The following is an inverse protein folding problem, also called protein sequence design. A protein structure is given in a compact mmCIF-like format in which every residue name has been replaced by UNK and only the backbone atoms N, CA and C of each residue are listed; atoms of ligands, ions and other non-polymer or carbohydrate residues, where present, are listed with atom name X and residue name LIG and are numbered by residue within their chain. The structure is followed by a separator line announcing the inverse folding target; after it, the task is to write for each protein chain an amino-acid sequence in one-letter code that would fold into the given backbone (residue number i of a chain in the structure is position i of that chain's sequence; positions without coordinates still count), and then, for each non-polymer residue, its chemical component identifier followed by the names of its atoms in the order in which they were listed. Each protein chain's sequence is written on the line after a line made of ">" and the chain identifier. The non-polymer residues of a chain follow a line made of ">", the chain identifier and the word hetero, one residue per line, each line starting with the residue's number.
data_IF_645459848447
#
_entry.id   IF_645459848447
#
_cell.length_a   1.000
_cell.length_b   1.000
_cell.length_c   1.000
_cell.angle_alpha   90.00
_cell.angle_beta   90.00
_cell.angle_gamma   90.00
#
_symmetry.space_group_name_H-M   'P 1'
#
loop_
_entity.id
_entity.type
_entity.pdbx_description
1 polymer ?
#
# COMPACT_ATOMS: atom_id res chain seq x y z
N UNK A 1 6.83 16.36 6.40
CA UNK A 1 5.10 16.83 6.67
C UNK A 1 5.41 17.17 4.54
N UNK A 2 4.80 16.21 3.72
CA UNK A 2 4.39 16.68 2.64
C UNK A 2 4.16 17.87 2.20
N UNK A 3 4.68 19.05 1.39
CA UNK A 3 4.32 20.01 1.30
C UNK A 3 3.15 20.20 -0.04
N UNK A 4 2.15 19.58 0.07
CA UNK A 4 1.08 19.34 -0.49
C UNK A 4 0.28 20.65 -0.96
N UNK A 5 0.63 21.23 0.04
CA UNK A 5 -0.14 22.77 0.24
C UNK A 5 0.35 23.48 -0.41
N UNK A 6 1.92 24.14 -0.98
CA UNK A 6 2.58 24.46 -1.85
C UNK A 6 2.62 24.52 -3.36
N UNK A 7 1.76 23.32 -3.67
CA UNK A 7 1.40 23.32 -5.63
C UNK A 7 0.20 23.67 -5.38
N UNK A 8 0.07 24.23 -6.58
CA UNK A 8 -1.24 24.51 -6.68
C UNK A 8 -1.85 22.65 -7.38
N UNK A 9 -3.39 23.23 -7.57
CA UNK A 9 -4.13 22.03 -8.06
C UNK A 9 -4.20 22.16 -9.47
N UNK A 10 -4.00 21.15 -10.77
CA UNK A 10 -3.65 21.04 -12.06
C UNK A 10 -4.90 20.72 -12.39
N UNK A 11 -5.17 20.55 -13.56
CA UNK A 11 -6.20 20.22 -14.30
C UNK A 11 -6.38 18.41 -14.34
N UNK A 12 -7.32 17.60 -13.21
CA UNK A 12 -7.77 16.38 -13.13
C UNK A 12 -8.14 15.47 -14.03
N UNK A 13 -7.30 14.95 -15.01
CA UNK A 13 -7.79 13.93 -15.78
C UNK A 13 -9.01 12.74 -14.94
N UNK A 14 -10.12 12.47 -15.61
CA UNK A 14 -10.71 10.77 -15.70
C UNK A 14 -9.77 9.59 -15.01
N UNK A 15 -8.51 9.99 -15.64
CA UNK A 15 -7.57 8.69 -15.27
C UNK A 15 -6.84 8.77 -13.93
N UNK A 16 -6.58 10.00 -13.63
CA UNK A 16 -6.06 9.81 -12.54
C UNK A 16 -7.09 10.38 -10.99
N UNK A 17 -8.29 10.92 -11.39
CA UNK A 17 -9.12 10.53 -10.52
C UNK A 17 -9.72 9.47 -10.04
N UNK A 18 -9.81 8.39 -11.28
CA UNK A 18 -9.75 7.02 -10.57
C UNK A 18 -8.42 6.45 -10.22
N UNK A 19 -7.75 6.73 -10.30
CA UNK A 19 -5.97 6.40 -9.56
C UNK A 19 -5.98 6.61 -7.99
N UNK A 20 -6.46 8.00 -8.03
CA UNK A 20 -6.70 8.43 -6.36
C UNK A 20 -7.61 7.77 -5.83
N UNK A 21 -8.49 7.12 -6.65
CA UNK A 21 -9.78 6.34 -5.93
C UNK A 21 -9.33 5.06 -5.89
N UNK A 22 -8.64 4.01 -6.43
CA UNK A 22 -8.07 2.97 -6.29
C UNK A 22 -7.55 3.20 -5.21
N UNK A 23 -6.17 3.87 -5.41
CA UNK A 23 -5.20 4.24 -4.16
C UNK A 23 -5.46 4.05 -3.07
N UNK A 24 -6.60 5.01 -2.68
CA UNK A 24 -7.54 5.34 -0.96
C UNK A 24 -8.09 3.75 -0.61
N UNK A 25 -8.51 3.07 -1.36
CA UNK A 25 -9.27 1.45 -1.22
C UNK A 25 -7.57 0.70 -1.01
N UNK A 26 -7.17 0.56 -1.57
CA UNK A 26 -5.84 0.11 -1.63
C UNK A 26 -4.76 0.12 -0.44
N UNK A 27 -4.45 0.93 -0.35
CA UNK A 27 -3.63 1.56 1.28
C UNK A 27 -4.59 1.07 2.36
N UNK A 28 -6.16 1.31 2.05
CA UNK A 28 -7.22 1.14 3.49
C UNK A 28 -6.88 -0.68 3.10
N UNK A 29 -6.83 -1.68 1.95
CA UNK A 29 -6.79 -2.78 2.07
C UNK A 29 -5.46 -3.13 3.42
N UNK A 30 -4.13 -2.54 2.51
CA UNK A 30 -2.48 -3.15 2.94
C UNK A 30 -3.22 -2.36 4.81
N UNK A 31 -3.57 -1.43 5.55
CA UNK A 31 -3.89 -1.05 7.01
C UNK A 31 -4.67 -2.09 7.56
N UNK A 32 -6.08 -2.46 6.68
CA UNK A 32 -7.03 -3.47 7.72
C UNK A 32 -6.35 -5.29 7.62
N UNK A 33 -5.64 -5.34 6.40
CA UNK A 33 -5.13 -6.73 6.48
C UNK A 33 -3.85 -6.85 7.86
N UNK A 34 -3.30 -5.86 7.83
CA UNK A 34 -2.13 -6.05 8.89
C UNK A 34 -2.79 -5.44 10.51
N UNK A 35 -4.07 -4.61 10.46
CA UNK A 35 -4.57 -4.37 11.57
C UNK A 35 -5.32 -6.42 12.10
N UNK A 36 -5.70 -6.81 11.24
CA UNK A 36 -6.35 -7.81 11.34
C UNK A 36 -5.36 -9.07 11.50
N UNK A 37 -4.29 -8.99 11.46
CA UNK A 37 -2.78 -10.38 11.62
C UNK A 37 -2.25 -9.64 12.47
N UNK A 38 -2.12 -8.50 12.96
CA UNK A 38 -1.82 -8.20 14.22
C UNK A 38 -2.75 -8.80 15.36
N UNK A 39 -4.01 -8.43 15.16
CA UNK A 39 -4.72 -8.97 16.09
C UNK A 39 -4.58 -10.71 16.28
N UNK A 40 -4.54 -11.04 15.20
CA UNK A 40 -4.20 -12.34 14.98
C UNK A 40 -3.18 -13.19 15.79
N UNK A 41 -1.66 -12.08 15.41
CA UNK A 41 -0.51 -13.22 15.74
C UNK A 41 0.58 -12.28 17.13
N UNK A 42 -0.22 -11.34 16.94
CA UNK A 42 0.66 -9.87 18.04
C UNK A 42 1.73 -9.62 17.67
N UNK A 43 2.19 -9.82 16.42
CA UNK A 43 3.46 -9.42 15.59
C UNK A 43 3.33 -8.06 15.79
N UNK A 44 4.60 -7.30 16.22
CA UNK A 44 4.85 -6.12 16.10
C UNK A 44 4.81 -5.31 14.75
N UNK A 45 5.43 -6.24 13.47
CA UNK A 45 5.42 -5.36 12.33
C UNK A 45 4.22 -5.04 11.74
N UNK A 46 3.39 -5.90 11.82
CA UNK A 46 2.06 -5.26 11.26
C UNK A 46 0.90 -3.92 11.93
N UNK A 47 1.42 -4.22 13.30
CA UNK A 47 0.77 -2.83 13.79
C UNK A 47 1.95 -1.57 13.47
N UNK A 48 2.92 -1.93 13.25
CA UNK A 48 3.81 -0.60 13.20
C UNK A 48 3.75 -0.28 11.42
N UNK A 49 3.78 -1.50 10.62
CA UNK A 49 3.61 -1.04 9.21
C UNK A 49 1.52 0.21 9.06
N UNK A 50 0.60 -1.10 9.69
CA UNK A 50 -1.00 -0.50 9.63
C UNK A 50 -0.44 0.82 9.87
N UNK A 51 0.38 1.16 10.96
CA UNK A 51 0.20 2.72 11.63
C UNK A 51 0.43 3.55 10.30
N UNK A 52 2.00 2.93 9.72
CA UNK A 52 1.90 4.05 8.39
C UNK A 52 1.15 3.83 7.18
N UNK A 53 0.35 2.52 6.97
CA UNK A 53 -0.60 2.99 6.09
C UNK A 53 -1.50 3.62 6.07
N UNK A 54 -1.84 3.98 7.33
CA UNK A 54 -2.93 5.07 7.60
C UNK A 54 -2.41 6.07 7.76
N UNK A 55 -1.05 6.74 7.08
CA UNK A 55 -0.30 7.79 7.34
C UNK A 55 -0.44 8.05 5.63
N UNK A 56 -1.05 6.85 4.52
CA UNK A 56 -0.59 6.51 3.27
C UNK A 56 -1.95 6.92 2.87
N UNK A 57 -3.18 6.38 3.45
CA UNK A 57 -4.78 6.78 3.41
C UNK A 57 -4.60 8.12 3.68
N UNK A 58 -3.88 8.80 4.03
CA UNK A 58 -4.38 9.81 4.87
C UNK A 58 -3.54 11.33 4.05
N UNK A 59 -2.62 10.57 2.96
CA UNK A 59 -2.16 11.68 1.88
C UNK A 59 -3.25 11.40 0.89
N UNK A 60 -3.39 10.43 0.58
CA UNK A 60 -4.47 10.42 -1.02
C UNK A 60 -5.76 10.65 -0.64
N UNK A 61 -6.30 10.90 0.88
CA UNK A 61 -7.73 11.86 1.30
C UNK A 61 -6.89 12.92 1.18
N UNK A 62 -5.85 13.73 1.34
CA UNK A 62 -5.33 14.77 1.36
C UNK A 62 -5.65 15.68 -0.42
N UNK A 63 -5.49 14.81 -1.19
CA UNK A 63 -5.62 14.51 -2.67
C UNK A 63 -7.00 14.54 -2.97
N UNK A 64 -8.21 13.87 -2.86
CA UNK A 64 -9.31 13.67 -2.69
C UNK A 64 -9.77 14.76 -2.36
N UNK A 65 -9.50 15.52 -1.68
CA UNK A 65 -10.10 16.55 -0.56
C UNK A 65 -9.70 17.95 -1.67
N UNK A 66 -8.74 17.69 -2.11
CA UNK A 66 -7.71 19.08 -3.24
C UNK A 66 -8.49 19.14 -4.45
N UNK A 67 -9.08 17.99 -4.86
CA UNK A 67 -9.75 17.94 -6.29
C UNK A 67 -11.22 17.54 -6.25
N UNK A 68 -11.58 17.43 -4.67
CA UNK A 68 -13.02 17.53 -4.62
C UNK A 68 -13.63 16.32 -5.20
N UNK A 69 -12.93 15.02 -5.12
CA UNK A 69 -13.43 13.89 -5.67
C UNK A 69 -14.14 13.53 -3.98
N UNK A 70 -15.37 12.58 -3.92
CA UNK A 70 -16.28 11.69 -3.21
C UNK A 70 -14.61 10.88 -2.86
N UNK A 71 -14.88 10.58 -1.67
CA UNK A 71 -14.11 9.66 -0.80
C UNK A 71 -14.52 8.01 -1.04
N UNK A 72 -14.22 6.90 -1.44
CA UNK A 72 -14.20 5.79 -1.45
C UNK A 72 -14.76 5.35 -0.08
N UNK A 73 -13.93 5.57 0.53
CA UNK A 73 -14.11 5.49 2.38
C UNK A 73 -14.88 6.32 3.20
N UNK A 74 -15.93 6.35 2.75
CA UNK A 74 -17.13 7.34 3.39
C UNK A 74 -17.47 6.60 5.17
N UNK A 75 -16.90 5.06 5.05
CA UNK A 75 -17.20 5.00 6.47
C UNK A 75 -16.05 3.35 6.63
N UNK A 76 -15.27 4.07 7.39
CA UNK A 76 -14.25 3.26 7.74
C UNK A 76 -14.43 1.80 8.63
N UNK A 77 -15.36 1.12 7.97
CA UNK A 77 -15.34 -0.10 8.73
C UNK A 77 -14.23 -0.93 8.24
N UNK A 78 -13.48 -1.89 8.99
CA UNK A 78 -12.86 -2.66 8.60
C UNK A 78 -12.98 -3.81 7.27
N UNK A 79 -12.39 -4.31 6.40
CA UNK A 79 -12.71 -5.17 5.51
C UNK A 79 -14.01 -4.55 4.29
N UNK A 80 -14.44 -3.84 4.50
CA UNK A 80 -15.41 -2.66 3.97
C UNK A 80 -14.79 -1.90 2.69
N UNK A 81 -15.04 -2.09 1.26
CA UNK A 81 -14.51 -1.80 0.50
C UNK A 81 -15.85 -1.35 -1.20
N UNK A 82 -15.60 -0.17 -1.55
CA UNK A 82 -16.63 -0.41 -2.33
C UNK A 82 -16.35 -1.12 -3.53
N UNK A 83 -15.21 -1.14 -4.27
CA UNK A 83 -14.11 -1.87 -4.68
C UNK A 83 -14.07 -3.35 -4.87
N UNK A 84 -14.84 -4.03 -5.38
CA UNK A 84 -15.18 -5.24 -5.51
C UNK A 84 -14.18 -6.60 -5.05
N UNK A 85 -12.68 -5.99 -6.65
CA UNK A 85 -11.45 -6.45 -6.21
C UNK A 85 -10.75 -6.67 -4.97
N UNK A 86 -10.63 -5.08 -4.44
CA UNK A 86 -10.12 -4.66 -3.71
C UNK A 86 -10.88 -6.03 -1.86
N UNK A 87 -12.43 -5.99 -2.12
CA UNK A 87 -13.12 -6.40 -1.47
C UNK A 87 -12.70 -8.20 -1.25
N UNK A 88 -12.69 -9.18 -2.33
CA UNK A 88 -12.05 -9.90 -2.51
C UNK A 88 -10.71 -10.20 -1.75
N UNK A 89 -9.36 -9.31 -2.88
CA UNK A 89 -8.28 -9.59 -2.19
C UNK A 89 -8.29 -9.51 -0.54
N UNK A 90 -8.86 -8.63 -0.05
CA UNK A 90 -8.97 -8.50 1.74
C UNK A 90 -9.21 -9.83 1.78
N UNK A 91 -10.21 -10.69 1.48
CA UNK A 91 -10.99 -11.42 2.40
C UNK A 91 -9.55 -12.61 2.08
N UNK A 92 -9.03 -13.07 0.62
CA UNK A 92 -8.38 -13.84 0.35
C UNK A 92 -6.53 -13.89 1.29
N UNK A 93 -6.24 -12.51 1.39
CA UNK A 93 -5.51 -12.36 1.99
C UNK A 93 -5.36 -12.54 3.50
N UNK A 94 -6.30 -12.41 3.91
CA UNK A 94 -6.66 -12.53 5.49
C UNK A 94 -6.92 -13.71 5.53
N UNK A 95 -7.21 -14.45 5.16
CA UNK A 95 -7.83 -15.87 5.39
C UNK A 95 -5.93 -17.10 4.88
N UNK A 96 -5.37 -16.48 3.89
CA UNK A 96 -3.82 -16.96 4.15
C UNK A 96 -3.22 -16.96 5.25
N UNK A 97 -3.12 -15.31 5.41
CA UNK A 97 -2.72 -14.89 6.40
C UNK A 97 -3.09 -15.47 8.14
N UNK A 98 -4.19 -16.15 8.42
CA UNK A 98 -4.49 -16.75 9.22
C UNK A 98 -4.33 -17.94 9.67
N UNK A 99 -3.97 -19.05 8.52
CA UNK A 99 -3.24 -20.75 8.55
C UNK A 99 -1.23 -19.90 9.58
N UNK A 100 -1.23 -19.34 9.43
CA UNK A 100 0.09 -19.32 9.50
C UNK A 100 1.49 -17.86 10.20
N UNK A 101 1.81 -18.07 11.09
CA UNK A 101 2.53 -16.75 11.39
C UNK A 101 3.62 -16.43 9.70
N UNK A 102 4.16 -16.90 9.16
CA UNK A 102 4.96 -17.10 7.95
C UNK A 102 3.81 -16.65 6.67
N UNK A 103 2.74 -17.91 6.50
CA UNK A 103 2.16 -17.07 5.86
C UNK A 103 1.55 -15.44 5.77
N UNK A 104 1.77 -15.43 6.94
CA UNK A 104 0.63 -14.02 7.38
C UNK A 104 2.12 -12.55 6.96
N UNK A 105 3.39 -13.40 7.54
CA UNK A 105 4.57 -12.73 6.54
C UNK A 105 4.70 -12.21 5.06
N UNK A 106 4.30 -13.35 5.01
CA UNK A 106 4.54 -13.68 3.43
C UNK A 106 2.95 -13.00 2.52
N UNK A 107 1.85 -12.77 2.86
CA UNK A 107 0.92 -11.96 2.63
C UNK A 107 1.16 -10.30 3.13
N UNK A 108 2.15 -10.27 4.00
CA UNK A 108 2.51 -9.01 4.06
C UNK A 108 3.25 -8.66 3.10
N UNK A 109 4.20 -9.32 2.97
CA UNK A 109 5.47 -8.80 1.45
C UNK A 109 4.52 -9.00 -0.03
N UNK A 110 3.18 -10.14 0.19
CA UNK A 110 2.67 -9.59 -0.90
C UNK A 110 2.59 -8.48 -1.36
N UNK A 111 1.05 -7.99 -0.32
CA UNK A 111 0.28 -6.55 -0.36
C UNK A 111 1.58 -5.60 -0.67
N UNK A 112 3.10 -5.53 -0.39
CA UNK A 112 3.68 -4.14 -0.85
C UNK A 112 4.12 -4.17 -1.96
N UNK A 113 4.45 -5.85 -2.94
CA UNK A 113 4.70 -6.20 -3.86
C UNK A 113 3.30 -5.95 -5.13
N UNK A 114 1.96 -5.71 -5.01
CA UNK A 114 1.02 -5.66 -5.49
C UNK A 114 1.05 -3.65 -5.10
N UNK A 115 1.11 -3.38 -4.24
CA UNK A 115 1.24 -2.00 -4.31
C UNK A 115 2.31 -1.15 -4.80
N UNK A 116 3.39 -1.61 -4.63
CA UNK A 116 4.79 -1.19 -5.72
C UNK A 116 4.31 -1.08 -7.19
N UNK A 117 3.89 -2.56 -7.92
CA UNK A 117 3.47 -2.59 -9.11
C UNK A 117 2.47 -1.36 -9.25
N UNK A 118 0.92 -1.20 -9.12
CA UNK A 118 0.13 -0.74 -9.37
C UNK A 118 0.55 0.88 -9.24
N UNK A 119 1.27 1.48 -7.96
CA UNK A 119 2.08 2.64 -8.25
C UNK A 119 3.24 2.84 -9.17
N UNK A 120 4.05 2.06 -9.50
CA UNK A 120 4.47 2.23 -10.82
C UNK A 120 3.68 2.70 -12.28
N UNK A 121 3.22 1.37 -12.39
CA UNK A 121 1.81 1.89 -13.41
C UNK A 121 1.37 2.69 -13.24
N UNK A 122 0.56 3.36 -12.22
CA UNK A 122 0.26 4.86 -12.17
C UNK A 122 0.57 6.14 -12.35
N UNK A 123 2.19 6.00 -12.07
CA UNK A 123 3.63 7.10 -12.55
C UNK A 123 3.38 6.85 -13.59
N UNK A 124 4.23 5.79 -14.43
CA UNK A 124 4.47 5.69 -15.70
C UNK A 124 3.46 5.99 -16.72
N UNK A 125 1.80 5.58 -16.74
CA UNK A 125 0.86 5.49 -17.68
C UNK A 125 -0.31 6.09 -17.34
N UNK A 126 -0.39 7.03 -16.24
CA UNK A 126 -1.80 7.53 -15.86
C UNK A 126 -1.06 9.41 -15.47
N UNK A 127 -0.33 9.44 -14.30
CA UNK A 127 -0.61 10.17 -13.46
C UNK A 127 0.98 11.48 -14.35
N UNK A 128 0.26 13.07 -14.64
CA UNK A 128 1.10 13.61 -15.26
C UNK A 128 1.15 14.99 -13.83
N UNK A 129 -0.44 14.98 -12.92
CA UNK A 129 -0.27 16.19 -12.05
C UNK A 129 1.02 15.87 -10.79
N UNK A 130 1.48 16.91 -11.06
CA UNK A 130 3.13 16.79 -9.73
C UNK A 130 2.52 16.67 -8.41
N UNK A 131 1.41 16.90 -8.02
CA UNK A 131 1.05 16.57 -6.31
C UNK A 131 0.79 15.82 -6.50
N UNK A 132 0.05 14.45 -7.27
CA UNK A 132 -0.54 13.29 -7.15
C UNK A 132 1.20 12.38 -7.80
N UNK A 133 1.79 13.05 -8.50
CA UNK A 133 3.42 12.23 -8.41
C UNK A 133 3.98 11.88 -7.00
N UNK A 134 3.94 13.17 -6.33
CA UNK A 134 5.04 13.57 -5.10
C UNK A 134 4.18 12.65 -4.17
N UNK A 135 2.59 12.44 -3.69
CA UNK A 135 2.24 11.14 -3.08
C UNK A 135 2.72 10.12 -3.29
N UNK A 136 2.44 9.74 -4.59
CA UNK A 136 2.57 8.25 -5.10
C UNK A 136 4.36 7.91 -4.50
N UNK A 137 5.30 8.84 -5.08
CA UNK A 137 6.22 8.91 -5.08
C UNK A 137 6.87 8.31 -3.27
N UNK A 138 5.95 9.15 -2.63
CA UNK A 138 5.95 8.84 -1.46
C UNK A 138 5.39 7.48 -0.78
N UNK A 139 4.31 7.16 -1.00
CA UNK A 139 3.44 5.82 -0.81
C UNK A 139 4.62 4.69 -1.16
N UNK A 140 5.27 4.69 -2.54
CA UNK A 140 6.04 3.97 -2.99
C UNK A 140 7.42 3.62 -2.63
N UNK A 141 7.72 4.86 -1.51
CA UNK A 141 9.13 4.57 -0.93
C UNK A 141 8.56 3.52 0.76
N UNK A 142 7.47 4.26 0.98
CA UNK A 142 6.88 3.50 2.19
C UNK A 142 6.94 1.80 1.84
N UNK A 143 6.00 1.62 0.82
CA UNK A 143 5.69 0.29 0.37
C UNK A 143 7.12 -0.58 0.27
N UNK A 144 8.20 0.44 -0.23
CA UNK A 144 9.89 -0.31 -0.69
C UNK A 144 9.95 -1.03 0.96
N UNK A 145 10.10 -0.06 1.65
CA UNK A 145 10.32 0.12 3.09
C UNK A 145 9.91 -1.09 4.18
N UNK A 146 8.20 -1.24 3.58
CA UNK A 146 7.65 -2.28 4.02
C UNK A 146 7.92 -3.75 3.91
N UNK A 147 8.47 -3.76 2.36
CA UNK A 147 8.63 -5.03 2.12
C UNK A 147 9.53 -5.87 2.28
N UNK A 148 11.05 -4.53 2.38
CA UNK A 148 12.07 -4.83 3.37
C UNK A 148 12.02 -5.40 4.95
N UNK A 149 10.91 -5.10 5.45
CA UNK A 149 10.69 -5.16 6.88
C UNK A 149 9.92 -6.60 7.02
N UNK A 150 9.21 -6.98 6.31
CA UNK A 150 8.68 -8.43 6.12
C UNK A 150 9.41 -9.23 5.79
N UNK A 151 10.38 -8.99 4.23
CA UNK A 151 11.39 -9.72 4.21
C UNK A 151 12.51 -10.70 5.48
N UNK A 152 12.92 -9.19 5.93
CA UNK A 152 13.55 -9.08 7.48
C UNK A 152 13.00 -10.43 8.46
N UNK A 153 11.82 -9.95 8.55
CA UNK A 153 11.09 -10.56 9.60
C UNK A 153 11.14 -12.14 9.43
N UNK A 154 10.56 -12.43 7.65
CA UNK A 154 10.93 -14.13 7.19
C UNK A 154 12.22 -14.75 7.45
N UNK A 155 13.22 -13.54 7.11
CA UNK A 155 14.36 -14.23 6.84
C UNK A 155 15.21 -14.00 8.64
N UNK A 156 14.08 -13.70 9.88
CA UNK A 156 14.42 -13.87 11.30
C UNK A 156 14.10 -15.49 11.71
N UNK A 157 12.98 -15.73 11.22
CA UNK A 157 12.14 -16.98 11.20
C UNK A 157 13.05 -18.47 10.33
N UNK A 158 14.11 -18.15 9.58
CA UNK A 158 15.04 -18.89 8.53
C UNK A 158 14.05 -18.85 7.55
N UNK A 159 13.29 -18.07 7.02
CA UNK A 159 12.24 -18.64 6.04
C UNK A 159 12.58 -17.27 4.63
N UNK A 160 13.19 -17.71 3.62
CA UNK A 160 13.88 -16.95 2.28
C UNK A 160 12.40 -16.79 1.95
N UNK A 161 12.57 -14.99 1.16
CA UNK A 161 11.34 -14.65 1.04
C UNK A 161 11.85 -14.83 -0.82
N UNK A 162 10.32 -15.51 -1.45
CA UNK A 162 10.61 -15.25 -3.34
C UNK A 162 9.41 -14.27 -3.65
N UNK A 163 10.01 -13.38 -4.53
CA UNK A 163 9.14 -12.73 -4.86
C UNK A 163 7.67 -12.89 -5.75
N UNK A 164 6.41 -12.68 -5.59
CA UNK A 164 5.65 -13.13 -6.09
C UNK A 164 4.51 -12.53 -7.47
N UNK A 165 5.18 -11.50 -7.41
CA UNK A 165 4.41 -11.04 -8.47
C UNK A 165 5.61 -9.58 -8.83
N UNK A 166 6.30 -8.93 -8.24
CA UNK A 166 7.92 -8.62 -8.84
C UNK A 166 8.58 -9.16 -9.69
N UNK A 167 9.52 -8.87 -10.39
CA UNK A 167 10.34 -9.44 -11.36
C UNK A 167 11.81 -9.42 -10.03
N UNK A 168 12.44 -10.99 -10.54
CA UNK A 168 13.10 -10.76 -9.58
C UNK A 168 14.73 -9.38 -9.54
N UNK A 169 14.49 -9.21 -10.65
CA UNK A 169 15.10 -7.86 -10.86
C UNK A 169 15.16 -6.75 -10.25
N UNK A 170 13.76 -6.34 -10.36
CA UNK A 170 13.12 -5.23 -9.27
C UNK A 170 12.88 -5.38 -8.17
N UNK A 171 12.68 -6.90 -7.69
CA UNK A 171 12.96 -6.99 -5.97
C UNK A 171 14.18 -7.23 -5.46
N UNK A 172 15.10 -7.53 -6.47
CA UNK A 172 16.74 -7.67 -5.53
C UNK A 172 17.39 -6.26 -5.76
N UNK A 173 16.74 -5.07 -6.74
CA UNK A 173 16.75 -3.86 -6.77
C UNK A 173 16.30 -3.27 -5.27
N UNK A 174 15.23 -3.40 -4.98
CA UNK A 174 14.52 -2.72 -4.14
C UNK A 174 15.67 -3.39 -2.63
N UNK A 175 15.58 -4.97 -2.01
CA UNK A 175 16.20 -5.27 -1.50
C UNK A 175 17.70 -4.64 -1.17
N UNK A 176 18.44 -3.81 -2.10
CA UNK A 176 19.70 -3.56 -2.24
C UNK A 176 19.64 -2.24 -2.08
N UNK A 177 18.15 -1.56 -2.01
CA UNK A 177 18.16 -0.41 -1.85
C UNK A 177 18.57 0.30 -0.37
N UNK A 178 18.84 1.39 -0.03
CA UNK A 178 19.26 2.01 1.06
C UNK A 178 17.72 2.71 1.57
N UNK A 179 17.24 2.40 2.74
CA UNK A 179 16.00 2.66 3.74
C UNK A 179 15.56 4.40 3.76
N UNK A 180 16.21 5.11 2.88
CA UNK A 180 16.47 6.59 2.81
C UNK A 180 14.88 7.40 2.91
#
# INVERSE_FOLDING_TARGET
>A
MLELDVLPAEELSELEGNALIFMREEEKLARDVYDQLYAKWGVKIFDKISSSEQSHMDAVLRLLDKYELEDPVASDIPGSFVNEDLSNLYSTLTQLGENSLTEALQVGAAIEEIDILDLQRELEQTVDNRDIQLVFENLMKGSKNHLRSFVKNLDNLGVAYVPQFLSEEDYQAIMQGSNN
#
